data_IF_495836638384
#
_entry.id   IF_495836638384
#
_cell.length_a   1.000
_cell.length_b   1.000
_cell.length_c   1.000
_cell.angle_alpha   90.00
_cell.angle_beta   90.00
_cell.angle_gamma   90.00
#
_symmetry.space_group_name_H-M   'P 1'
#
loop_
_entity.id
_entity.type
_entity.pdbx_description
1 polymer ?
#
# COMPACT_ATOMS: atom_id res chain seq x y z
N UNK A 1 -26.93 -7.50 -17.74
CA UNK A 1 -26.15 -8.23 -17.14
C UNK A 1 -25.61 -7.21 -16.45
N UNK A 2 -25.62 -7.26 -14.71
CA UNK A 2 -25.38 -6.51 -13.66
C UNK A 2 -24.12 -6.88 -13.03
N UNK A 3 -22.93 -5.89 -12.75
CA UNK A 3 -21.95 -5.93 -11.92
C UNK A 3 -22.32 -7.11 -11.02
N UNK A 4 -23.44 -7.59 -10.53
CA UNK A 4 -23.06 -8.55 -9.22
C UNK A 4 -22.98 -9.92 -9.90
N UNK A 5 -24.38 -10.03 -11.62
CA UNK A 5 -24.24 -10.98 -11.73
C UNK A 5 -23.32 -11.50 -12.38
N UNK A 6 -22.37 -10.86 -13.33
CA UNK A 6 -21.13 -11.13 -13.75
C UNK A 6 -19.88 -11.83 -12.88
N UNK A 7 -19.94 -11.25 -11.16
CA UNK A 7 -19.46 -12.05 -10.32
C UNK A 7 -19.85 -12.58 -9.55
N UNK A 8 -20.70 -12.92 -9.19
CA UNK A 8 -21.75 -14.30 -9.64
C UNK A 8 -21.33 -15.53 -10.55
N UNK A 9 -21.57 -15.23 -12.10
CA UNK A 9 -21.11 -16.32 -12.85
C UNK A 9 -19.63 -16.31 -12.85
N UNK A 10 -18.68 -15.75 -12.98
CA UNK A 10 -17.00 -15.56 -12.63
C UNK A 10 -16.91 -16.77 -10.88
N UNK A 11 -17.65 -16.20 -10.33
CA UNK A 11 -17.19 -17.14 -8.69
C UNK A 11 -18.16 -18.72 -9.19
N UNK A 12 -18.37 -18.66 -9.80
CA UNK A 12 -19.15 -20.22 -10.38
C UNK A 12 -17.87 -20.99 -11.64
N UNK A 13 -17.32 -20.56 -12.13
CA UNK A 13 -16.35 -21.14 -13.18
C UNK A 13 -15.19 -21.87 -12.75
N UNK A 14 -14.61 -22.59 -14.13
CA UNK A 14 -13.86 -23.23 -13.35
C UNK A 14 -12.14 -22.73 -13.30
N UNK A 15 -11.57 -22.74 -11.95
CA UNK A 15 -11.09 -21.86 -11.44
C UNK A 15 -9.54 -22.33 -11.14
N UNK A 16 -9.53 -22.69 -12.86
CA UNK A 16 -7.89 -23.54 -13.44
C UNK A 16 -6.62 -21.81 -13.58
N UNK A 17 -7.54 -20.97 -13.44
CA UNK A 17 -7.11 -19.53 -14.17
C UNK A 17 -6.42 -18.57 -12.73
N UNK A 18 -5.18 -18.40 -12.60
CA UNK A 18 -4.19 -17.90 -11.68
C UNK A 18 -4.18 -16.44 -12.34
N UNK A 19 -4.35 -15.65 -11.58
CA UNK A 19 -4.06 -14.22 -11.78
C UNK A 19 -4.31 -12.65 -11.13
N UNK A 20 -2.64 -12.90 -10.65
CA UNK A 20 -2.11 -12.16 -9.49
C UNK A 20 -1.15 -11.28 -9.87
N UNK A 21 -1.73 -10.71 -11.15
CA UNK A 21 -0.10 -10.24 -11.64
C UNK A 21 0.74 -8.39 -11.07
N UNK A 22 -0.19 -8.33 -9.99
CA UNK A 22 0.09 -7.14 -9.00
C UNK A 22 1.06 -7.54 -7.57
N UNK A 23 1.05 -8.78 -7.45
CA UNK A 23 1.82 -9.37 -6.45
C UNK A 23 3.20 -9.97 -6.77
N UNK A 24 3.95 -10.11 -5.47
CA UNK A 24 4.58 -11.17 -6.01
C UNK A 24 4.21 -12.65 -5.11
N UNK A 25 3.66 -13.64 -6.01
CA UNK A 25 2.54 -14.87 -5.96
C UNK A 25 3.87 -15.89 -5.20
N UNK A 26 5.44 -15.82 -5.03
CA UNK A 26 6.23 -16.92 -4.34
C UNK A 26 5.28 -17.20 -3.13
N UNK A 27 4.80 -16.27 -2.32
CA UNK A 27 4.37 -16.61 -1.12
C UNK A 27 2.47 -16.88 -1.15
N UNK A 28 2.18 -16.26 -1.70
CA UNK A 28 0.54 -16.87 -2.15
C UNK A 28 0.28 -17.84 -2.55
N UNK A 29 -0.75 -18.42 -0.97
CA UNK A 29 -1.42 -19.85 -1.84
C UNK A 29 -2.37 -19.85 -2.87
N UNK A 30 -2.22 -20.57 -3.61
CA UNK A 30 -3.18 -20.64 -5.00
C UNK A 30 -3.91 -20.30 -4.90
N UNK A 31 -5.29 -20.83 -3.70
CA UNK A 31 -6.47 -20.64 -3.46
C UNK A 31 -6.77 -18.98 -3.40
N UNK A 32 -6.25 -18.16 -3.02
CA UNK A 32 -5.96 -16.85 -3.05
C UNK A 32 -5.86 -15.96 -4.84
N UNK A 33 -5.06 -16.65 -5.45
CA UNK A 33 -4.46 -16.31 -6.61
C UNK A 33 -5.74 -16.50 -7.90
N UNK A 34 -6.38 -17.27 -7.51
CA UNK A 34 -7.58 -17.92 -8.70
C UNK A 34 -8.25 -16.30 -8.88
N UNK A 35 -8.75 -16.01 -10.00
CA UNK A 35 -9.84 -14.99 -10.48
C UNK A 35 -9.58 -13.82 -9.51
N UNK A 36 -8.58 -12.87 -9.61
CA UNK A 36 -8.48 -11.61 -8.91
C UNK A 36 -8.57 -10.82 -9.67
N UNK A 37 -9.15 -9.85 -9.62
CA UNK A 37 -9.69 -8.76 -10.59
C UNK A 37 -9.10 -7.03 -9.93
N UNK A 38 -7.96 -6.87 -10.27
CA UNK A 38 -7.47 -5.77 -9.35
C UNK A 38 -6.19 -5.07 -10.65
N UNK A 39 -5.87 -3.51 -10.02
CA UNK A 39 -5.28 -2.79 -11.25
C UNK A 39 -4.21 -2.26 -10.46
N UNK A 40 -3.39 -3.02 -9.00
CA UNK A 40 -2.15 -2.29 -8.75
C UNK A 40 -2.18 -3.14 -7.03
N UNK A 41 -1.48 -2.76 -6.25
CA UNK A 41 -1.48 -3.32 -5.37
C UNK A 41 -1.30 -2.26 -3.73
N UNK A 42 -2.67 -1.84 -3.62
CA UNK A 42 -2.64 -0.59 -2.39
C UNK A 42 -2.10 -1.19 -1.44
N UNK A 43 -1.89 -2.18 -0.75
CA UNK A 43 -1.05 -2.94 -0.04
C UNK A 43 0.46 -2.39 0.65
N UNK A 44 1.27 -2.25 -0.72
CA UNK A 44 2.46 -1.78 -1.38
C UNK A 44 3.07 -0.53 -0.40
N UNK A 45 2.18 0.41 -0.11
CA UNK A 45 2.51 1.57 0.40
C UNK A 45 2.36 1.73 2.03
N UNK A 46 1.79 0.77 2.35
CA UNK A 46 1.10 0.84 4.04
C UNK A 46 2.58 0.81 4.52
N UNK A 47 2.71 1.16 5.99
CA UNK A 47 3.61 0.68 7.38
C UNK A 47 3.18 -0.52 7.98
N UNK A 48 3.84 -1.28 8.17
CA UNK A 48 3.32 -2.24 9.43
C UNK A 48 3.07 -1.68 10.78
N UNK A 49 1.41 -1.95 11.88
CA UNK A 49 1.55 -1.36 12.69
C UNK A 49 0.66 -2.21 13.30
N UNK A 50 1.26 -3.00 14.25
CA UNK A 50 0.34 -3.62 14.96
C UNK A 50 -0.49 -3.30 15.81
N UNK A 51 -0.79 -2.21 16.11
CA UNK A 51 -1.75 -1.33 16.69
C UNK A 51 -3.23 -1.38 15.75
N UNK A 52 -3.01 -1.35 14.70
CA UNK A 52 -4.64 -1.48 13.96
C UNK A 52 -4.93 -2.98 13.83
N UNK A 53 -6.70 -2.48 14.55
CA UNK A 53 -7.09 -3.71 14.80
C UNK A 53 -8.21 -4.04 14.00
N UNK A 54 -8.87 -3.06 12.89
CA UNK A 54 -10.20 -3.12 12.02
C UNK A 54 -9.70 -3.11 11.22
N UNK A 55 -9.58 -3.79 9.85
CA UNK A 55 -9.05 -3.55 8.72
C UNK A 55 -10.44 -4.18 8.00
N UNK A 56 -10.94 -2.89 6.99
CA UNK A 56 -11.83 -3.28 6.08
C UNK A 56 -10.91 -3.22 4.61
N UNK A 57 -11.76 -4.77 3.49
CA UNK A 57 -11.77 -4.58 2.28
C UNK A 57 -13.13 -4.15 1.69
N UNK A 58 -12.73 -3.35 0.58
CA UNK A 58 -14.08 -3.14 0.02
C UNK A 58 -13.98 -3.90 -1.14
N UNK A 59 -14.90 -4.10 -1.76
CA UNK A 59 -14.89 -5.07 -2.98
C UNK A 59 -13.76 -6.66 -3.09
N UNK A 60 -13.71 -6.68 -1.53
CA UNK A 60 -13.23 -8.17 -1.16
C UNK A 60 -12.93 -9.38 -2.37
N UNK A 61 -13.67 -9.88 -2.71
CA UNK A 61 -13.86 -11.04 -3.85
C UNK A 61 -13.60 -11.81 -3.02
N UNK A 62 -12.06 -12.69 -3.38
CA UNK A 62 -11.83 -14.15 -2.55
C UNK A 62 -11.43 -13.71 -1.35
N UNK A 63 -10.76 -12.57 -1.37
CA UNK A 63 -9.90 -11.88 0.19
C UNK A 63 -8.64 -12.16 -0.31
N UNK A 64 -7.82 -12.08 -1.63
CA UNK A 64 -6.08 -11.75 -1.36
C UNK A 64 -5.84 -11.19 -0.66
N UNK A 65 -6.55 -9.62 -0.37
CA UNK A 65 -6.14 -7.94 -0.34
C UNK A 65 -5.85 -8.36 1.63
N UNK A 66 -7.37 -9.26 1.84
CA UNK A 66 -7.01 -9.71 3.17
C UNK A 66 -5.99 -10.97 3.54
N UNK A 67 -5.84 -11.69 3.09
CA UNK A 67 -4.60 -12.54 3.56
C UNK A 67 -3.07 -11.72 3.20
N UNK A 68 -3.38 -10.72 2.36
CA UNK A 68 -2.39 -10.27 2.43
C UNK A 68 -1.68 -9.29 3.68
N UNK A 69 -2.93 -8.28 3.59
CA UNK A 69 -2.79 -7.39 5.00
C UNK A 69 -2.39 -8.00 6.37
N UNK A 70 -2.01 -9.41 6.61
CA UNK A 70 -2.02 -9.85 7.95
C UNK A 70 -0.81 -9.64 8.22
N UNK A 71 0.18 -9.67 7.28
CA UNK A 71 1.42 -9.42 7.27
C UNK A 71 1.90 -8.01 7.41
N UNK A 72 1.09 -7.23 7.52
CA UNK A 72 0.98 -5.81 7.98
C UNK A 72 0.43 -5.07 9.39
N UNK A 73 -0.52 -6.19 9.89
CA UNK A 73 -1.14 -6.02 11.08
C UNK A 73 -1.59 -6.87 11.64
N UNK A 74 -0.49 -7.76 12.46
CA UNK A 74 -0.34 -9.24 12.77
C UNK A 74 -1.55 -9.70 13.75
N UNK A 75 -2.22 -8.54 14.58
CA UNK A 75 -3.44 -8.73 15.60
C UNK A 75 -4.54 -8.35 15.17
N UNK A 76 -4.71 -8.38 13.52
CA UNK A 76 -5.62 -7.08 13.24
C UNK A 76 -6.94 -8.23 12.41
N UNK A 77 -8.12 -7.34 12.78
CA UNK A 77 -9.71 -8.11 12.80
C UNK A 77 -9.58 -7.73 10.79
N UNK A 78 -10.62 -8.97 10.08
CA UNK A 78 -10.55 -8.38 9.00
C UNK A 78 -11.66 -8.56 8.53
N UNK A 79 -12.20 -7.36 7.73
CA UNK A 79 -13.45 -7.57 7.46
C UNK A 79 -13.57 -7.29 5.79
N UNK A 80 -13.93 -8.24 5.04
CA UNK A 80 -14.23 -8.20 3.47
C UNK A 80 -16.06 -7.46 3.17
N UNK A 81 -15.76 -6.70 2.26
CA UNK A 81 -17.43 -6.63 1.60
C UNK A 81 -17.04 -6.90 0.32
N UNK A 82 -18.46 -7.58 0.20
CA UNK A 82 -18.59 -7.28 -1.65
C UNK A 82 -19.92 -7.35 -2.00
N UNK A 83 -20.42 -7.44 -3.28
CA UNK A 83 -21.97 -7.43 -3.74
C UNK A 83 -22.62 -9.06 -3.64
N UNK A 84 -21.40 -9.80 -4.34
CA UNK A 84 -21.23 -10.89 -4.77
C UNK A 84 -21.51 -11.91 -3.46
N UNK A 85 -22.63 -12.81 -3.45
CA UNK A 85 -22.77 -14.26 -2.35
C UNK A 85 -21.66 -15.28 -2.77
N UNK A 86 -21.78 -15.07 -4.09
CA UNK A 86 -20.94 -16.19 -4.03
C UNK A 86 -18.96 -16.34 -4.22
N UNK A 87 -19.05 -14.87 -4.52
CA UNK A 87 -17.33 -14.45 -4.19
C UNK A 87 -17.02 -14.36 -2.32
N UNK A 88 -17.96 -14.07 -1.62
CA UNK A 88 -18.06 -14.08 -0.13
C UNK A 88 -18.13 -15.70 0.51
N UNK A 89 -18.67 -16.83 -0.24
CA UNK A 89 -19.00 -17.81 0.28
C UNK A 89 -17.61 -18.67 -0.34
N UNK A 90 -16.44 -18.26 -1.47
CA UNK A 90 -15.18 -18.56 -1.46
C UNK A 90 -14.53 -18.25 -0.68
N UNK A 91 -14.26 -16.75 -0.48
CA UNK A 91 -13.51 -16.23 0.55
C UNK A 91 -13.76 -17.04 1.64
N UNK A 92 -14.57 -17.01 2.69
CA UNK A 92 -14.93 -17.67 3.68
C UNK A 92 -14.28 -18.96 3.44
N UNK A 93 -15.01 -19.95 2.68
CA UNK A 93 -13.63 -21.21 2.58
C UNK A 93 -12.29 -20.92 2.41
N UNK A 94 -11.47 -20.09 1.60
CA UNK A 94 -9.93 -19.95 1.42
C UNK A 94 -9.64 -19.68 2.85
N UNK A 95 -10.26 -19.15 4.03
CA UNK A 95 -10.03 -18.68 4.91
C UNK A 95 -10.26 -19.51 6.26
N UNK A 96 -11.12 -20.86 5.60
CA UNK A 96 -11.44 -21.78 6.83
C UNK A 96 -9.79 -22.74 7.32
N UNK A 97 -8.83 -22.59 6.87
CA UNK A 97 -7.39 -22.98 7.48
C UNK A 97 -6.23 -22.25 7.70
N UNK A 98 -6.90 -20.90 7.69
CA UNK A 98 -5.78 -19.78 7.92
C UNK A 98 -6.26 -19.35 9.30
N UNK A 99 -4.72 -18.89 10.12
CA UNK A 99 -4.61 -18.60 11.13
C UNK A 99 -5.20 -17.07 11.12
N UNK A 100 -6.37 -16.83 11.35
CA UNK A 100 -6.29 -14.83 11.04
C UNK A 100 -8.15 -14.99 11.41
N UNK A 101 -8.73 -14.36 11.72
CA UNK A 101 -9.86 -13.40 12.57
C UNK A 101 -10.35 -12.85 11.26
N UNK A 102 -11.49 -13.25 10.77
CA UNK A 102 -12.18 -12.56 8.94
C UNK A 102 -13.35 -12.96 9.21
N UNK A 103 -14.16 -11.56 9.12
CA UNK A 103 -15.70 -11.60 8.50
C UNK A 103 -15.71 -11.31 7.38
N UNK A 104 -16.95 -11.75 6.90
CA UNK A 104 -17.36 -11.11 5.18
C UNK A 104 -19.10 -10.99 5.50
N UNK A 105 -19.06 -9.76 4.73
CA UNK A 105 -20.19 -9.32 5.13
C UNK A 105 -20.55 -9.08 3.15
N UNK A 106 -22.02 -8.73 3.19
CA UNK A 106 -22.98 -8.90 1.50
C UNK A 106 -23.27 -7.32 1.72
N UNK A 107 -22.64 -6.93 1.10
CA UNK A 107 -22.96 -5.36 0.59
C UNK A 107 -22.80 -4.37 -0.69
N UNK A 108 -24.20 -3.80 -0.83
CA UNK A 108 -23.37 -2.23 -1.94
C UNK A 108 -22.67 -1.62 -0.93
N UNK A 109 -21.58 -1.45 -1.75
CA UNK A 109 -21.04 -0.64 -1.15
C UNK A 109 -21.13 1.43 -1.32
N UNK A 110 -21.98 1.48 -2.28
CA UNK A 110 -23.03 2.89 -1.85
C UNK A 110 -23.23 2.78 -0.58
N UNK A 111 -23.48 1.68 0.48
CA UNK A 111 -24.40 2.03 1.73
C UNK A 111 -23.41 0.91 2.50
N UNK A 112 -22.19 1.10 2.92
CA UNK A 112 -21.74 0.68 3.57
C UNK A 112 -22.49 0.25 5.08
N UNK A 113 -22.35 -0.82 5.60
CA UNK A 113 -23.73 -1.27 6.78
C UNK A 113 -22.79 -1.16 7.95
N UNK A 114 -21.64 -0.13 8.05
CA UNK A 114 -20.62 -0.02 9.52
C UNK A 114 -21.33 1.08 9.97
N UNK A 115 -20.91 1.11 11.69
CA UNK A 115 -20.94 1.95 12.41
C UNK A 115 -20.14 3.29 12.32
N UNK A 116 -19.81 4.50 12.59
CA UNK A 116 -19.29 5.65 12.03
C UNK A 116 -17.92 5.13 13.04
N UNK A 117 -16.56 5.32 12.51
CA UNK A 117 -15.25 5.36 13.28
C UNK A 117 -15.03 4.16 13.91
N UNK A 118 -15.08 3.07 13.01
CA UNK A 118 -14.51 1.80 13.18
C UNK A 118 -13.61 1.24 12.79
N UNK A 119 -13.05 2.02 11.35
CA UNK A 119 -11.59 1.19 10.74
C UNK A 119 -10.40 2.03 10.76
N UNK A 120 -9.79 1.10 11.18
CA UNK A 120 -8.22 2.18 11.52
C UNK A 120 -7.61 1.37 10.06
N UNK A 121 -7.79 0.92 8.91
CA UNK A 121 -7.71 0.54 7.85
C UNK A 121 -8.48 0.12 6.94
N UNK A 122 -8.61 1.22 6.25
CA UNK A 122 -9.40 0.40 4.82
C UNK A 122 -8.83 0.21 3.15
N UNK A 123 -8.90 -0.58 2.07
CA UNK A 123 -8.39 -1.38 1.40
C UNK A 123 -9.46 -1.27 0.01
N UNK A 124 -9.29 -1.26 -0.85
CA UNK A 124 -10.06 -1.05 -1.97
C UNK A 124 -8.72 -1.54 -3.31
N UNK A 125 -9.15 -2.30 -4.18
CA UNK A 125 -8.38 -2.34 -5.26
C UNK A 125 -9.75 -2.84 -6.32
N UNK A 126 -9.72 -1.35 -7.85
CA UNK A 126 -9.77 -2.28 -8.90
C UNK A 126 -11.74 -2.07 -9.09
N UNK A 127 -12.43 -1.27 -7.38
CA UNK A 127 -13.88 -1.70 -7.07
C UNK A 127 -14.74 -0.85 -6.89
N UNK A 128 -14.08 0.41 -6.65
CA UNK A 128 -14.78 1.97 -6.86
C UNK A 128 -15.27 2.48 -7.79
N UNK A 129 -14.41 2.12 -8.89
CA UNK A 129 -14.90 2.53 -10.50
C UNK A 129 -15.54 2.25 -11.20
N UNK A 130 -16.22 0.97 -10.50
CA UNK A 130 -17.54 0.06 -10.88
C UNK A 130 -18.99 0.89 -10.65
N UNK A 131 -18.82 1.89 -9.60
CA UNK A 131 -19.77 2.24 -9.50
C UNK A 131 -20.36 3.60 -9.71
N UNK A 132 -21.48 4.33 -9.98
CA UNK A 132 -21.84 5.21 -10.65
C UNK A 132 -21.48 6.51 -9.21
N UNK A 133 -22.02 5.90 -8.28
CA UNK A 133 -23.02 7.00 -6.63
C UNK A 133 -21.14 6.97 -5.96
N UNK A 134 -20.32 7.56 -6.43
CA UNK A 134 -19.10 7.55 -6.02
C UNK A 134 -19.46 8.63 -4.60
N UNK A 135 -20.13 9.69 -4.54
CA UNK A 135 -20.42 10.19 -3.65
C UNK A 135 -20.41 9.71 -2.28
N UNK A 136 -21.59 8.61 -2.73
CA UNK A 136 -22.13 7.95 -1.10
C UNK A 136 -21.03 6.75 -0.64
N UNK A 137 -20.12 6.58 -2.03
CA UNK A 137 -19.06 5.64 -1.30
C UNK A 137 -17.95 6.17 -0.35
N UNK A 138 -17.68 7.37 -0.97
CA UNK A 138 -16.71 7.97 -0.61
C UNK A 138 -17.27 8.62 0.99
N UNK A 139 -18.28 9.06 1.15
CA UNK A 139 -19.23 9.50 2.12
C UNK A 139 -19.18 8.28 3.56
N UNK A 140 -19.63 6.88 3.25
CA UNK A 140 -19.25 5.64 3.55
C UNK A 140 -18.09 5.71 4.23
N UNK A 141 -16.64 5.47 3.27
CA UNK A 141 -15.35 5.50 3.53
C UNK A 141 -14.92 6.33 4.86
N UNK A 142 -15.52 7.83 4.45
CA UNK A 142 -15.32 8.67 5.65
C UNK A 142 -15.89 8.50 6.84
N UNK A 143 -17.28 8.00 6.82
CA UNK A 143 -17.78 8.27 8.16
C UNK A 143 -17.10 6.94 9.07
N UNK A 144 -17.39 5.59 8.26
CA UNK A 144 -16.44 4.56 8.63
C UNK A 144 -15.33 4.44 9.42
N UNK A 145 -14.04 5.37 8.71
CA UNK A 145 -13.19 5.39 8.94
C UNK A 145 -12.66 6.14 9.78
N UNK A 146 -12.09 5.74 11.32
CA UNK A 146 -11.15 6.39 12.41
C UNK A 146 -10.66 8.21 11.77
N UNK A 147 -10.47 8.85 13.16
CA UNK A 147 -9.80 10.00 13.01
C UNK A 147 -8.50 9.93 12.31
N UNK A 148 -7.35 8.75 12.68
CA UNK A 148 -6.23 8.56 12.14
C UNK A 148 -6.17 7.41 10.93
N UNK A 149 -7.31 7.05 10.72
CA UNK A 149 -7.37 6.18 9.75
C UNK A 149 -7.31 6.17 7.95
N UNK A 150 -6.50 5.43 7.65
CA UNK A 150 -6.15 5.44 6.10
C UNK A 150 -6.97 4.40 5.44
N UNK A 151 -7.44 5.08 4.03
CA UNK A 151 -7.29 4.15 3.24
C UNK A 151 -6.49 4.37 1.66
N UNK A 152 -6.49 2.87 1.59
CA UNK A 152 -5.48 2.58 0.94
C UNK A 152 -6.06 2.26 -0.57
N UNK A 153 -6.39 2.89 -1.97
CA UNK A 153 -7.05 2.57 -2.99
C UNK A 153 -6.09 2.24 -4.13
N UNK A 154 -6.40 1.02 -5.18
CA UNK A 154 -5.69 1.18 -6.40
C UNK A 154 -6.95 1.33 -7.11
N UNK A 155 -7.55 1.70 -7.93
CA UNK A 155 -8.66 2.15 -9.00
C UNK A 155 -8.47 2.89 -9.97
N UNK A 156 -9.05 2.69 -11.21
CA UNK A 156 -9.30 2.81 -12.44
C UNK A 156 -9.58 4.50 -12.70
N UNK A 157 -9.40 5.13 -13.36
CA UNK A 157 -9.62 6.57 -13.82
C UNK A 157 -9.40 7.23 -15.16
N UNK A 158 -10.19 7.79 -15.82
CA UNK A 158 -9.92 8.44 -17.28
C UNK A 158 -9.32 9.71 -17.32
N UNK A 159 -8.77 10.29 -18.12
CA UNK A 159 -8.25 11.41 -18.39
C UNK A 159 -8.72 11.87 -19.87
N UNK A 160 -8.98 12.72 -20.07
CA UNK A 160 -9.57 13.63 -21.06
C UNK A 160 -11.12 12.89 -21.97
N UNK A 161 -11.45 12.06 -21.03
CA UNK A 161 -12.78 11.66 -21.28
C UNK A 161 -13.71 11.59 -22.47
N UNK A 162 -13.73 10.92 -23.12
CA UNK A 162 -14.91 11.19 -24.30
C UNK A 162 -15.06 12.14 -25.22
N UNK A 163 -14.20 12.16 -26.16
CA UNK A 163 -14.36 13.66 -27.48
C UNK A 163 -15.50 13.64 -28.09
N UNK A 164 -16.49 12.47 -27.95
CA UNK A 164 -17.77 12.22 -28.79
C UNK A 164 -18.96 12.19 -27.89
N UNK A 165 -19.81 12.79 -27.43
CA UNK A 165 -20.58 12.34 -26.64
C UNK A 165 -21.47 11.03 -26.31
N UNK A 166 -21.27 10.93 -27.99
CA UNK A 166 -22.50 9.60 -28.27
C UNK A 166 -21.52 8.17 -27.85
N UNK A 167 -20.33 8.31 -27.46
CA UNK A 167 -19.39 7.21 -26.70
C UNK A 167 -19.96 7.16 -25.29
N UNK A 168 -19.59 8.61 -24.86
CA UNK A 168 -20.01 8.17 -23.31
C UNK A 168 -21.09 8.32 -22.84
N UNK A 169 -22.28 8.56 -23.71
CA UNK A 169 -23.71 7.48 -23.45
C UNK A 169 -23.80 6.37 -23.02
N UNK A 170 -23.31 6.01 -24.74
CA UNK A 170 -23.58 4.47 -24.91
C UNK A 170 -22.58 3.51 -24.37
N UNK A 171 -21.53 3.85 -23.25
CA UNK A 171 -20.91 3.33 -22.50
C UNK A 171 -21.43 3.47 -21.71
N UNK A 172 -22.41 4.54 -20.37
CA UNK A 172 -22.89 4.46 -19.03
C UNK A 172 -24.12 3.70 -19.82
N UNK A 173 -24.76 4.07 -20.87
CA UNK A 173 -26.28 2.98 -20.93
C UNK A 173 -25.65 1.70 -20.86
N UNK A 174 -24.46 1.17 -21.42
CA UNK A 174 -24.06 -0.33 -21.13
C UNK A 174 -23.24 -0.43 -20.01
N UNK A 175 -23.39 0.27 -19.05
CA UNK A 175 -22.79 -0.31 -18.21
C UNK A 175 -21.49 -0.09 -18.39
N UNK A 176 -20.94 0.27 -18.97
CA UNK A 176 -19.46 -0.17 -19.53
C UNK A 176 -19.27 -1.30 -19.84
N UNK A 177 -17.94 -1.99 -20.17
CA UNK A 177 -17.69 -3.30 -20.76
C UNK A 177 -17.80 -4.08 -19.88
N UNK A 178 -18.88 -4.32 -18.63
CA UNK A 178 -18.90 -4.86 -17.63
C UNK A 178 -17.71 -4.23 -16.64
N UNK A 179 -16.61 -4.24 -16.82
CA UNK A 179 -14.97 -3.78 -15.86
C UNK A 179 -14.82 -2.48 -15.65
N UNK A 180 -16.14 -1.58 -16.65
CA UNK A 180 -15.75 -0.16 -16.57
C UNK A 180 -16.46 1.04 -15.97
N UNK A 181 -17.95 0.52 -16.05
CA UNK A 181 -19.20 0.88 -16.29
C UNK A 181 -19.29 1.94 -15.26
N UNK A 182 -18.67 2.39 -14.40
CA UNK A 182 -18.77 3.66 -13.45
C UNK A 182 -17.53 4.62 -13.38
N UNK A 183 -16.75 4.08 -14.26
CA UNK A 183 -15.67 5.07 -14.50
C UNK A 183 -15.91 6.80 -14.58
N UNK A 184 -15.32 7.29 -14.09
CA UNK A 184 -14.99 8.93 -13.77
C UNK A 184 -14.07 9.32 -14.33
N UNK A 185 -13.89 10.61 -14.83
CA UNK A 185 -12.90 11.38 -14.95
C UNK A 185 -12.25 11.71 -13.89
N UNK A 186 -10.96 11.65 -13.74
CA UNK A 186 -9.98 11.70 -12.81
C UNK A 186 -9.90 12.88 -11.72
N UNK A 187 -9.94 14.33 -12.20
CA UNK A 187 -10.38 15.48 -11.88
C UNK A 187 -11.68 15.44 -11.01
N UNK A 188 -12.46 14.88 -11.56
CA UNK A 188 -13.97 14.81 -10.72
C UNK A 188 -14.03 14.11 -9.80
N UNK A 189 -12.73 12.47 -10.04
CA UNK A 189 -13.18 11.43 -9.50
C UNK A 189 -12.64 11.99 -7.72
N UNK A 190 -11.23 12.72 -7.96
CA UNK A 190 -10.77 12.81 -6.43
C UNK A 190 -11.33 14.39 -5.95
N UNK A 191 -12.03 14.93 -6.80
CA UNK A 191 -13.11 16.45 -6.22
C UNK A 191 -13.84 15.57 -5.72
N UNK A 192 -14.30 14.34 -5.43
CA UNK A 192 -15.55 13.90 -4.89
C UNK A 192 -15.38 13.03 -4.16
N UNK A 193 -14.14 12.40 -3.79
CA UNK A 193 -13.31 12.38 -3.03
C UNK A 193 -13.06 13.70 -1.88
N UNK A 194 -12.49 14.63 -1.88
CA UNK A 194 -12.50 15.73 -1.42
C UNK A 194 -13.90 16.21 -0.74
N UNK A 195 -14.72 16.10 -1.65
CA UNK A 195 -16.11 16.53 -0.93
C UNK A 195 -16.55 15.62 0.29
N UNK A 196 -16.39 15.02 -0.04
CA UNK A 196 -16.35 13.70 1.37
C UNK A 196 -15.62 13.75 2.91
N UNK A 197 -14.58 15.19 2.34
CA UNK A 197 -13.71 15.35 3.56
C UNK A 197 -12.52 14.83 3.32
N UNK A 198 -12.34 13.81 2.76
CA UNK A 198 -11.06 13.38 2.54
C UNK A 198 -10.03 14.01 1.55
N UNK A 199 -8.45 13.84 2.30
CA UNK A 199 -7.15 14.09 1.71
C UNK A 199 -6.83 13.28 0.80
N UNK A 200 -6.24 13.27 -0.19
CA UNK A 200 -5.27 12.67 -0.89
C UNK A 200 -4.36 12.65 -1.20
N UNK A 201 -3.57 11.46 -1.99
CA UNK A 201 -1.83 11.79 -2.07
C UNK A 201 -1.98 10.54 -3.19
N UNK A 202 -1.44 10.66 -4.64
CA UNK A 202 -1.40 9.75 -5.50
C UNK A 202 0.15 9.39 -5.61
N UNK A 203 0.68 7.90 -5.01
CA UNK A 203 1.28 7.10 -5.00
C UNK A 203 2.37 6.54 -6.16
N UNK A 204 0.82 6.45 -7.11
CA UNK A 204 1.67 5.59 -8.47
C UNK A 204 0.28 5.73 -9.34
N UNK A 205 0.65 6.27 -10.88
CA UNK A 205 -0.13 6.06 -11.95
C UNK A 205 0.44 4.97 -13.47
N UNK A 206 -0.42 4.29 -13.68
CA UNK A 206 -0.09 3.58 -14.93
C UNK A 206 -0.90 3.89 -15.69
N UNK A 207 -0.93 4.50 -17.21
CA UNK A 207 -1.73 4.46 -18.11
C UNK A 207 -1.43 3.00 -19.03
N UNK A 208 -2.61 2.96 -19.29
CA UNK A 208 -2.42 1.17 -20.17
C UNK A 208 -4.25 1.45 -21.11
N UNK A 209 -4.03 0.90 -22.32
CA UNK A 209 -4.94 0.55 -23.30
C UNK A 209 -6.08 -0.17 -22.85
N UNK A 210 -7.05 0.27 -22.72
CA UNK A 210 -8.02 -1.06 -22.38
C UNK A 210 -8.69 -1.89 -23.38
N UNK A 211 -8.45 -1.16 -24.90
CA UNK A 211 -9.07 -2.10 -25.94
C UNK A 211 -8.91 -3.34 -25.82
N UNK A 212 -7.68 -3.79 -25.87
CA UNK A 212 -7.32 -5.11 -26.26
C UNK A 212 -8.30 -6.43 -25.13
N UNK A 213 -8.51 -5.70 -24.05
CA UNK A 213 -9.41 -6.76 -23.07
C UNK A 213 -10.89 -6.42 -24.09
N UNK A 214 -11.55 -5.50 -24.32
CA UNK A 214 -12.40 -4.93 -24.05
C UNK A 214 -13.10 -4.58 -25.64
N UNK A 215 -12.69 -5.15 -26.66
CA UNK A 215 -12.86 -5.26 -27.62
C UNK A 215 -13.70 -6.85 -27.83
N UNK A 216 -13.25 -7.69 -27.57
CA UNK A 216 -13.76 -8.93 -27.46
C UNK A 216 -14.91 -9.05 -27.09
N UNK A 217 -15.40 -8.26 -25.72
CA UNK A 217 -16.48 -8.18 -24.94
C UNK A 217 -17.53 -7.56 -25.90
N UNK A 218 -17.06 -5.74 -26.56
CA UNK A 218 -17.70 -5.09 -27.30
C UNK A 218 -18.56 -5.88 -28.49
N UNK A 219 -17.81 -6.82 -29.07
CA UNK A 219 -18.04 -7.53 -30.51
C UNK A 219 -18.95 -8.30 -30.01
N UNK A 220 -19.27 -8.64 -29.09
CA UNK A 220 -20.33 -10.00 -28.37
C UNK A 220 -21.39 -8.86 -28.01
N UNK A 221 -21.54 -8.22 -27.27
CA UNK A 221 -22.44 -7.07 -27.40
C UNK A 221 -23.04 -6.49 -28.44
N UNK A 222 -22.15 -5.90 -28.81
CA UNK A 222 -22.41 -4.84 -29.99
C UNK A 222 -23.17 -5.91 -31.53
N UNK A 223 -22.83 -7.59 -32.00
CA UNK A 223 -22.47 -7.74 -32.80
C UNK A 223 -23.73 -7.57 -34.07
N UNK A 224 -24.56 -6.83 -33.25
CA UNK A 224 -26.06 -6.66 -34.46
C UNK A 224 -26.17 -5.33 -34.88
N UNK A 225 -24.76 -4.00 -33.97
CA UNK A 225 -24.83 -3.01 -34.98
C UNK A 225 -23.86 -3.00 -36.18
N UNK A 226 -22.85 -3.73 -36.19
CA UNK A 226 -21.93 -4.66 -37.53
C UNK A 226 -20.72 -4.15 -37.02
N UNK A 227 -19.68 -4.80 -38.06
CA UNK A 227 -18.18 -4.64 -37.61
C UNK A 227 -17.30 -2.90 -37.61
N UNK A 228 -17.80 -1.83 -38.49
CA UNK A 228 -17.85 -0.58 -38.14
C UNK A 228 -17.93 0.13 -37.00
N UNK A 229 -19.31 -0.38 -36.22
CA UNK A 229 -19.50 0.09 -35.13
C UNK A 229 -18.63 -0.26 -33.83
N UNK A 230 -18.04 -1.03 -34.02
CA UNK A 230 -17.06 -1.80 -32.95
C UNK A 230 -15.92 -1.53 -33.04
N UNK A 231 -15.10 -1.21 -34.13
CA UNK A 231 -14.25 -0.40 -34.55
C UNK A 231 -14.43 0.90 -34.57
N UNK A 232 -15.48 1.62 -34.48
CA UNK A 232 -15.20 2.57 -34.04
C UNK A 232 -15.25 3.21 -32.44
N UNK A 233 -16.29 2.37 -31.90
CA UNK A 233 -15.58 2.38 -30.69
C UNK A 233 -14.27 1.67 -29.22
N UNK A 234 -14.06 0.76 -30.23
CA UNK A 234 -12.87 0.48 -29.99
C UNK A 234 -11.68 1.41 -30.34
N UNK A 235 -11.71 2.31 -31.42
CA UNK A 235 -10.66 3.52 -31.52
C UNK A 235 -11.04 4.38 -30.39
N UNK A 236 -12.40 5.08 -29.82
CA UNK A 236 -12.36 5.68 -29.47
C UNK A 236 -11.80 5.34 -27.98
N UNK A 237 -12.29 4.56 -27.45
CA UNK A 237 -11.22 3.15 -26.22
C UNK A 237 -9.76 3.96 -26.11
N UNK A 238 -9.34 3.63 -27.31
CA UNK A 238 -7.63 3.43 -27.29
C UNK A 238 -6.71 4.71 -27.26
N UNK A 239 -7.87 6.20 -28.00
CA UNK A 239 -7.47 7.61 -27.45
C UNK A 239 -7.79 8.04 -26.81
N UNK A 240 -9.16 7.24 -25.63
CA UNK A 240 -8.63 7.97 -23.92
C UNK A 240 -7.48 7.06 -23.32
N UNK A 241 -6.99 8.04 -22.56
CA UNK A 241 -6.17 7.82 -21.32
C UNK A 241 -6.54 7.51 -20.31
N UNK A 242 -6.68 5.97 -20.28
CA UNK A 242 -7.36 5.08 -19.01
C UNK A 242 -5.80 4.83 -18.01
N UNK A 243 -5.88 4.99 -17.00
CA UNK A 243 -4.77 5.28 -15.89
C UNK A 243 -5.43 3.95 -14.44
N UNK A 244 -4.92 3.54 -14.11
CA UNK A 244 -4.29 2.65 -12.72
C UNK A 244 -3.93 3.65 -11.84
N UNK A 245 -4.62 4.60 -11.10
CA UNK A 245 -4.70 5.24 -9.90
C UNK A 245 -4.17 4.29 -8.70
N UNK A 246 -2.98 3.89 -7.88
CA UNK A 246 -2.60 3.98 -6.43
C UNK A 246 -2.93 5.49 -5.83
N UNK A 247 -3.16 5.32 -4.31
CA UNK A 247 -3.05 6.64 -3.94
C UNK A 247 -3.96 6.28 -2.55
N UNK A 248 -3.15 6.76 -1.46
CA UNK A 248 -3.46 7.22 -0.09
C UNK A 248 -4.80 8.05 0.26
N UNK A 249 -5.56 7.92 0.82
CA UNK A 249 -7.05 9.01 1.41
C UNK A 249 -7.02 8.76 3.09
N UNK A 250 -6.94 10.03 3.55
CA UNK A 250 -6.85 10.08 5.24
C UNK A 250 -7.79 11.39 5.73
N UNK A 251 -8.18 11.23 7.00
CA UNK A 251 -8.24 12.63 7.69
C UNK A 251 -7.62 13.12 8.13
N UNK A 252 -7.46 14.17 8.01
CA UNK A 252 -6.65 14.90 9.56
C UNK A 252 -5.08 15.21 8.83
N UNK A 253 -4.20 14.39 9.22
CA UNK A 253 -2.97 14.87 9.16
C UNK A 253 -2.30 13.49 8.03
N UNK A 254 -1.75 14.13 6.96
CA UNK A 254 -1.03 13.55 6.14
C UNK A 254 -0.41 11.75 6.66
N UNK A 255 -0.39 10.63 6.13
CA UNK A 255 -0.16 9.60 6.50
C UNK A 255 1.73 9.58 6.48
N UNK A 256 2.26 8.72 7.24
CA UNK A 256 3.80 7.84 7.07
C UNK A 256 2.79 6.93 6.03
N UNK A 257 3.60 7.09 4.94
CA UNK A 257 3.87 5.58 3.50
C UNK A 257 4.97 4.77 4.16
N UNK A 258 5.28 3.62 3.61
CA UNK A 258 6.75 2.67 3.25
C UNK A 258 6.92 3.28 2.06
N UNK A 259 8.67 3.39 2.08
CA UNK A 259 9.12 3.11 1.19
C UNK A 259 9.57 2.31 -0.02
N UNK A 260 9.62 2.66 -0.86
CA UNK A 260 9.45 1.59 -2.38
C UNK A 260 11.23 1.56 -2.60
N UNK A 261 11.62 0.25 -2.79
CA UNK A 261 12.91 0.00 -3.87
C UNK A 261 12.45 -0.31 -4.99
N UNK A 262 13.36 1.30 -5.79
CA UNK A 262 13.33 1.19 -6.98
C UNK A 262 13.78 -0.22 -8.00
N UNK A 263 14.82 -0.67 -7.56
CA UNK A 263 15.16 -2.05 -8.22
C UNK A 263 14.39 -3.10 -7.80
N UNK A 264 13.97 -3.53 -6.75
CA UNK A 264 13.12 -4.51 -6.71
C UNK A 264 11.88 -4.69 -6.89
N UNK A 265 10.89 -3.19 -6.25
CA UNK A 265 9.31 -2.91 -6.15
C UNK A 265 8.63 -3.39 -4.80
N UNK A 266 9.81 -3.54 -3.97
CA UNK A 266 9.35 -4.06 -2.71
C UNK A 266 9.38 -3.27 -1.83
N UNK A 267 8.13 -3.20 -0.80
CA UNK A 267 7.98 -2.42 0.05
C UNK A 267 8.97 -2.22 1.63
N UNK A 268 9.73 -1.33 2.30
CA UNK A 268 11.21 -1.07 3.01
C UNK A 268 9.95 -0.68 4.31
N UNK A 269 9.99 -1.64 5.01
CA UNK A 269 9.33 -1.52 6.49
C UNK A 269 10.34 -1.48 7.05
N UNK A 270 11.66 -0.63 7.13
CA UNK A 270 12.85 -0.10 8.26
C UNK A 270 12.06 0.95 9.22
N UNK A 271 12.44 0.68 10.63
CA UNK A 271 11.74 1.31 11.64
C UNK A 271 12.28 2.39 11.83
N UNK A 272 11.80 3.60 11.23
CA UNK A 272 12.36 5.00 11.06
C UNK A 272 12.53 5.24 12.47
N UNK A 273 13.52 5.01 13.00
CA UNK A 273 14.32 6.07 14.02
C UNK A 273 15.79 5.81 14.37
N UNK A 274 16.08 6.79 13.44
CA UNK A 274 17.70 6.83 14.05
C UNK A 274 17.80 8.17 14.34
N UNK A 275 18.14 8.66 15.38
CA UNK A 275 18.43 10.28 15.38
C UNK A 275 20.13 9.89 15.56
N UNK A 276 20.92 10.65 15.18
CA UNK A 276 22.36 10.74 15.10
C UNK A 276 22.54 12.10 15.68
N UNK A 277 22.86 12.80 16.42
CA UNK A 277 23.26 14.04 16.89
C UNK A 277 25.24 13.95 16.61
N UNK A 278 25.37 15.04 15.77
CA UNK A 278 26.85 15.27 15.19
C UNK A 278 26.81 16.96 14.76
N UNK A 279 27.89 17.27 15.49
CA UNK A 279 28.44 19.03 15.49
C UNK A 279 29.29 19.32 14.90
N UNK A 280 30.46 18.25 14.15
CA UNK A 280 31.25 18.94 13.35
C UNK A 280 30.81 18.90 12.06
N UNK A 281 31.18 20.18 11.50
CA UNK A 281 30.75 20.00 10.18
C UNK A 281 31.33 19.58 9.32
N UNK A 282 32.61 18.98 9.71
CA UNK A 282 33.12 18.15 8.76
C UNK A 282 32.70 16.46 8.54
N UNK A 283 32.91 16.49 9.83
CA UNK A 283 31.71 14.90 10.14
C UNK A 283 30.44 14.79 9.91
N UNK A 284 29.56 16.03 10.10
CA UNK A 284 28.30 16.33 9.11
C UNK A 284 27.93 15.58 7.49
N UNK A 285 28.89 16.47 6.87
CA UNK A 285 29.10 16.39 5.41
C UNK A 285 29.58 15.07 4.89
N UNK A 286 30.20 14.42 6.14
CA UNK A 286 30.46 12.77 5.28
C UNK A 286 29.41 11.95 6.10
N UNK A 287 28.85 12.19 6.96
CA UNK A 287 27.59 11.67 6.99
C UNK A 287 26.40 11.46 6.47
N UNK A 288 26.34 13.06 6.06
CA UNK A 288 25.14 13.33 5.28
C UNK A 288 24.98 12.54 4.02
N UNK A 289 26.43 11.82 3.28
CA UNK A 289 26.70 11.52 2.05
C UNK A 289 26.95 9.89 1.95
N UNK A 290 26.24 9.32 3.66
CA UNK A 290 26.92 7.86 3.52
C UNK A 290 25.89 6.79 4.32
N UNK A 291 25.81 7.65 5.28
CA UNK A 291 25.18 7.10 6.60
C UNK A 291 23.18 7.60 6.01
N UNK A 292 23.11 8.14 5.63
CA UNK A 292 21.48 8.29 5.10
C UNK A 292 21.14 6.97 4.03
N UNK A 293 22.08 6.33 3.71
CA UNK A 293 21.42 5.00 2.42
C UNK A 293 21.49 3.76 3.20
N UNK A 294 20.11 3.00 3.46
CA UNK A 294 19.48 2.21 4.12
C UNK A 294 19.96 0.94 2.98
N UNK A 295 20.49 -0.39 2.60
CA UNK A 295 20.43 -1.59 2.23
C UNK A 295 18.83 -2.20 1.93
N UNK A 296 18.37 -2.09 0.35
CA UNK A 296 17.12 -2.81 1.24
C UNK A 296 17.26 -4.56 0.97
N UNK A 297 16.46 -4.64 1.78
CA UNK A 297 16.40 -6.02 2.60
C UNK A 297 16.08 -7.22 1.25
N UNK A 298 15.78 -7.28 0.24
CA UNK A 298 15.14 -7.94 -0.79
C UNK A 298 16.26 -8.27 -1.58
N UNK A 299 17.25 -6.74 -1.87
CA UNK A 299 18.02 -6.95 -3.61
C UNK A 299 19.09 -6.15 -2.90
N UNK A 300 19.47 -5.75 -1.84
CA UNK A 300 20.39 -4.93 -1.99
C UNK A 300 20.90 -3.76 -2.76
N UNK A 301 19.61 -3.05 -3.03
CA UNK A 301 19.78 -1.62 -3.69
C UNK A 301 19.88 -0.62 -2.06
N UNK A 302 20.87 0.29 -2.04
CA UNK A 302 20.87 1.38 -1.32
C UNK A 302 20.62 2.40 -1.64
N UNK A 303 19.67 3.35 -0.79
CA UNK A 303 18.84 4.28 -1.37
C UNK A 303 18.83 5.02 0.28
N UNK A 304 18.11 6.49 -0.53
CA UNK A 304 18.24 7.25 0.83
C UNK A 304 16.61 7.54 0.92
N UNK A 305 16.38 7.32 2.60
CA UNK A 305 14.80 7.51 2.96
C UNK A 305 14.04 9.01 2.63
N UNK A 306 12.97 9.17 2.49
CA UNK A 306 12.85 10.71 2.73
C UNK A 306 12.45 11.38 3.84
N UNK A 307 12.45 11.15 4.71
CA UNK A 307 12.48 11.56 6.52
C UNK A 307 13.81 10.94 6.90
N UNK A 308 14.73 11.99 7.12
CA UNK A 308 15.56 11.90 8.16
C UNK A 308 15.27 13.03 9.38
N UNK A 309 15.52 12.51 11.07
CA UNK A 309 14.84 13.79 11.47
C UNK A 309 16.39 14.34 12.69
N UNK A 310 16.86 15.07 12.95
CA UNK A 310 17.96 15.81 13.18
C UNK A 310 17.35 16.92 14.70
N UNK A 311 17.65 16.32 16.43
CA UNK A 311 17.97 16.85 17.32
C UNK A 311 18.91 17.14 18.11
N UNK A 312 18.91 18.67 18.12
CA UNK A 312 20.27 19.15 18.96
C UNK A 312 20.67 19.16 20.06
N UNK A 313 22.02 19.13 20.84
CA UNK A 313 22.77 18.79 22.15
C UNK A 313 23.98 19.30 21.71
N UNK A 314 24.63 19.51 22.93
CA UNK A 314 26.18 20.43 22.85
C UNK A 314 27.37 19.54 22.36
N UNK A 315 28.50 20.57 22.76
CA UNK A 315 29.54 20.14 21.20
C UNK A 315 30.37 18.92 21.86
N UNK A 316 29.71 18.06 22.79
CA UNK A 316 30.94 17.17 23.81
C UNK A 316 30.46 15.62 23.61
N UNK A 317 29.59 15.89 23.10
CA UNK A 317 28.64 14.36 23.42
C UNK A 317 28.19 13.51 21.90
N UNK A 318 28.27 12.26 21.75
CA UNK A 318 27.53 11.71 20.33
C UNK A 318 26.46 11.18 21.12
N UNK A 319 24.98 11.28 21.06
CA UNK A 319 23.89 10.55 21.43
C UNK A 319 23.52 9.77 20.74
N UNK A 320 23.45 8.51 20.47
CA UNK A 320 22.79 7.46 19.62
C UNK A 320 21.74 6.91 20.72
N UNK A 321 20.01 7.42 19.97
CA UNK A 321 18.96 6.90 20.35
C UNK A 321 18.50 5.38 19.18
N UNK A 322 18.02 4.50 20.19
CA UNK A 322 17.79 3.35 19.67
C UNK A 322 16.30 3.05 19.85
N UNK A 323 15.42 2.94 19.27
CA UNK A 323 13.89 2.19 19.37
C UNK A 323 13.87 0.89 19.89
N UNK A 324 13.04 1.14 20.96
CA UNK A 324 12.50 0.07 22.35
C UNK A 324 13.53 -1.37 22.51
N UNK A 325 12.93 -1.65 21.22
CA UNK A 325 13.23 -3.41 20.93
C UNK A 325 14.80 -3.85 20.55
N UNK A 326 15.59 -2.66 20.48
CA UNK A 326 16.75 -3.06 20.20
C UNK A 326 17.87 -3.74 21.67
N UNK A 327 17.00 -4.09 22.25
CA UNK A 327 17.73 -4.46 23.74
C UNK A 327 18.94 -5.13 23.45
N UNK A 328 19.12 -5.87 22.81
CA UNK A 328 20.40 -6.62 22.06
C UNK A 328 22.14 -5.80 22.23
N UNK A 329 21.50 -4.25 21.72
CA UNK A 329 22.76 -3.21 21.59
C UNK A 329 23.24 -2.76 23.08
N UNK A 330 21.93 -2.40 23.38
CA UNK A 330 22.35 -2.29 25.36
C UNK A 330 22.82 -2.61 25.92
N UNK A 331 22.61 -4.29 25.60
CA UNK A 331 23.25 -5.34 26.75
C UNK A 331 24.60 -5.64 26.50
N UNK A 332 24.99 -5.27 25.12
CA UNK A 332 26.26 -5.24 24.83
C UNK A 332 27.26 -4.15 25.11
N UNK A 333 27.14 -3.02 25.30
CA UNK A 333 27.93 -1.93 25.54
C UNK A 333 28.44 -2.21 27.19
N UNK A 334 29.28 -2.55 27.85
CA UNK A 334 29.94 -2.50 29.55
C UNK A 334 30.46 -1.69 29.55
N UNK A 335 30.45 -0.98 30.89
CA UNK A 335 30.04 0.27 31.79
C UNK A 335 30.96 1.20 31.87
N UNK A 336 31.58 1.64 30.85
CA UNK A 336 32.16 2.63 30.86
C UNK A 336 31.47 3.82 29.75
N UNK A 337 30.46 3.54 29.74
CA UNK A 337 29.03 4.59 28.69
C UNK A 337 28.12 4.74 30.14
N UNK A 338 28.22 5.83 30.61
CA UNK A 338 26.96 6.69 31.23
C UNK A 338 25.87 5.98 30.68
N UNK A 339 24.99 5.19 31.42
CA UNK A 339 23.66 5.33 30.63
C UNK A 339 22.39 6.05 31.31
N UNK A 340 22.08 6.99 30.72
CA UNK A 340 20.99 7.89 31.23
C UNK A 340 19.60 6.75 30.55
N UNK A 341 18.38 7.48 31.57
CA UNK A 341 16.97 6.95 31.04
C UNK A 341 16.57 8.52 31.07
N UNK A 342 16.32 8.55 29.91
CA UNK A 342 15.76 10.23 29.98
C UNK A 342 13.87 9.62 29.15
N UNK A 343 13.00 9.56 29.81
CA UNK A 343 11.66 9.55 29.01
C UNK A 343 11.62 8.23 28.49
N UNK A 344 12.17 7.13 29.07
CA UNK A 344 12.02 5.75 28.59
C UNK A 344 13.20 5.48 27.00
N UNK A 345 13.96 6.22 27.06
CA UNK A 345 14.73 6.33 25.84
C UNK A 345 16.15 5.92 26.36
N UNK A 346 17.15 5.04 26.18
CA UNK A 346 18.36 4.68 26.37
C UNK A 346 19.15 5.81 25.66
N UNK A 347 19.93 6.26 26.52
CA UNK A 347 20.93 7.47 26.25
C UNK A 347 22.36 6.88 26.79
N UNK A 348 23.37 6.99 25.90
CA UNK A 348 24.94 6.20 25.59
C UNK A 348 25.42 7.18 25.25
N UNK A 349 26.66 7.64 26.35
CA UNK A 349 27.89 8.38 26.57
C UNK A 349 28.99 7.39 26.04
N UNK A 350 29.72 8.74 25.33
CA UNK A 350 30.88 7.50 24.50
C UNK A 350 32.04 8.62 24.87
N UNK A 351 33.28 8.27 26.03
CA UNK A 351 34.20 8.74 26.27
C UNK A 351 35.02 8.25 24.93
N UNK A 352 36.33 8.89 24.30
CA UNK A 352 37.36 8.02 22.92
C UNK A 352 36.47 7.28 22.15
N UNK A 353 36.70 7.69 20.62
CA UNK A 353 35.90 7.27 20.01
C UNK A 353 36.97 5.99 19.41
N UNK A 354 38.18 5.71 19.30
CA UNK A 354 38.80 4.72 18.73
C UNK A 354 38.42 3.31 20.11
N UNK A 355 38.25 3.36 21.01
CA UNK A 355 37.58 2.57 22.15
C UNK A 355 35.98 1.96 21.72
N UNK A 356 35.59 2.87 21.28
CA UNK A 356 34.09 2.17 20.35
C UNK A 356 34.28 1.84 19.53
N UNK A 357 34.97 1.61 18.70
CA UNK A 357 35.24 1.46 17.50
C UNK A 357 35.59 -0.28 17.58
N UNK A 358 36.65 -0.33 17.76
CA UNK A 358 37.62 -1.68 18.10
C UNK A 358 36.53 -2.41 19.33
N UNK A 359 35.79 -2.18 20.35
CA UNK A 359 34.71 -2.98 20.60
C UNK A 359 33.42 -3.19 20.33
N UNK A 360 33.22 -2.67 19.58
CA UNK A 360 31.85 -2.44 18.02
C UNK A 360 32.16 -3.79 17.27
N UNK A 361 33.94 -3.36 17.04
CA UNK A 361 34.15 -4.77 15.70
C UNK A 361 34.31 -5.94 16.50
N UNK A 362 34.76 -5.95 17.73
CA UNK A 362 35.05 -7.32 18.44
C UNK A 362 33.56 -8.27 18.33
N UNK A 363 32.57 -7.51 18.42
CA UNK A 363 31.11 -7.83 18.65
C UNK A 363 30.45 -7.76 17.17
N UNK A 364 30.69 -6.83 16.05
CA UNK A 364 30.23 -7.31 14.98
C UNK A 364 30.11 -8.77 14.11
N UNK A 365 31.22 -9.50 14.99
CA UNK A 365 31.22 -10.70 14.06
C UNK A 365 30.45 -11.43 14.31
N UNK A 366 29.15 -10.80 15.59
CA UNK A 366 27.91 -11.70 16.03
C UNK A 366 26.59 -11.17 15.47
N UNK A 367 26.93 -9.95 14.53
CA UNK A 367 25.41 -9.83 14.18
C UNK A 367 25.21 -10.36 12.72
N UNK A 368 23.41 -10.65 12.40
CA UNK A 368 23.07 -11.03 11.14
C UNK A 368 23.21 -9.74 9.89
N UNK A 369 23.61 -10.24 8.76
CA UNK A 369 24.02 -9.55 7.34
C UNK A 369 23.21 -7.90 6.96
N UNK A 370 21.85 -8.08 7.89
CA UNK A 370 21.07 -6.97 7.16
C UNK A 370 21.92 -5.66 8.25
N UNK A 371 22.38 -5.60 9.27
CA UNK A 371 22.63 -4.60 10.02
C UNK A 371 23.97 -4.42 9.46
N UNK A 372 25.11 -4.91 8.42
CA UNK A 372 26.66 -4.87 8.19
C UNK A 372 26.89 -3.48 7.02
N UNK A 373 25.71 -3.19 6.36
CA UNK A 373 26.18 -1.77 5.54
C UNK A 373 26.48 -0.35 6.30
N UNK A 374 25.23 -0.30 7.27
CA UNK A 374 25.22 0.99 8.17
C UNK A 374 26.75 0.86 8.90
N UNK A 375 27.47 0.19 9.27
CA UNK A 375 28.53 0.09 10.16
C UNK A 375 29.48 0.21 9.26
N UNK A 376 29.64 -0.36 8.45
CA UNK A 376 30.70 -0.52 7.56
C UNK A 376 30.95 1.14 6.71
N UNK A 377 29.63 1.69 6.74
CA UNK A 377 30.01 3.24 6.08
C UNK A 377 30.15 4.18 7.57
N UNK A 378 30.00 3.44 8.71
CA UNK A 378 30.25 4.04 9.72
C UNK A 378 31.30 4.40 10.35
N UNK A 379 31.78 3.53 10.01
CA UNK A 379 33.73 2.71 9.98
C UNK A 379 34.27 3.71 9.04
N UNK A 380 33.72 3.84 7.38
CA UNK A 380 34.54 4.00 6.36
C UNK A 380 34.58 5.90 6.66
N UNK A 381 33.28 6.73 7.38
CA UNK A 381 33.46 7.98 7.88
C UNK A 381 34.25 8.15 9.08
N UNK A 382 34.42 7.65 9.78
CA UNK A 382 35.43 7.58 11.10
C UNK A 382 36.84 7.50 11.14
N UNK A 383 37.20 6.65 10.01
CA UNK A 383 38.51 6.34 9.31
C UNK A 383 38.77 7.14 8.41
N UNK A 384 37.95 7.72 8.08
CA UNK A 384 39.22 8.96 6.18
C UNK A 384 38.99 10.14 6.83
#
# INVERSE_FOLDING_TARGET
>A
MSIKSMYDDVAQKDHSVKNAPFYDKKNIPEKFMTEVFGCGNPLKYQLKDDSCLNILDIGCGTGIDIYLSKELYKNGTFIGVDISLEMLRRAQNNFQDEDIETFFVQADINKLPFKEKVFDRIVSNACIHLVPEKTDVFNGIFNTLKEKGQIFISDIVIENAWKDPFFKEEFEATGGVFLYGGIQDEKSYFKTLKKAGLKSEILKKNYFDPAPQVIPLIKSKYQRKGEEFVDKVANELSQNLFSAVEYVAYKGQKPKIANICKKCDNSIHVPFKYEIDIRSEDIKRLIDKEINMIDCPYCGELYEPEESFMVACPPSEIIVKFPKDWKLFSELMEPEVSQAKENGVDIIYFYEPDKFINEVEHRYKKLKPLKRGIFQRLKDVFFS
#
